data_IF_606346289087
#
_entry.id   IF_606346289087
#
_cell.length_a   1.000
_cell.length_b   1.000
_cell.length_c   1.000
_cell.angle_alpha   90.00
_cell.angle_beta   90.00
_cell.angle_gamma   90.00
#
_symmetry.space_group_name_H-M   'P 1'
#
loop_
_entity.id
_entity.type
_entity.pdbx_description
1 polymer ?
#
# COMPACT_ATOMS: atom_id res chain seq x y z
N UNK A 1 -87.77 69.53 32.86
CA UNK A 1 -87.77 70.80 32.73
C UNK A 1 -86.56 70.78 32.22
N UNK A 2 -86.45 71.52 31.30
CA UNK A 2 -85.14 72.63 30.78
C UNK A 2 -84.02 71.68 30.70
N UNK A 3 -82.82 71.27 29.62
CA UNK A 3 -82.66 72.09 28.48
C UNK A 3 -81.38 71.49 27.36
N UNK A 4 -81.41 72.09 26.28
CA UNK A 4 -80.79 71.94 25.16
C UNK A 4 -79.90 70.91 25.08
N UNK A 5 -79.88 70.60 23.36
CA UNK A 5 -79.30 71.33 22.29
C UNK A 5 -77.84 71.39 21.84
N UNK A 6 -77.26 70.74 20.94
CA UNK A 6 -75.51 70.84 20.34
C UNK A 6 -75.57 68.99 19.97
N UNK A 7 -74.60 69.04 19.12
CA UNK A 7 -73.97 69.85 18.14
C UNK A 7 -73.78 68.69 16.99
N UNK A 8 -74.10 68.62 15.78
CA UNK A 8 -74.07 67.81 14.69
C UNK A 8 -73.71 68.85 13.54
N UNK A 9 -72.43 69.24 13.60
CA UNK A 9 -71.67 69.91 11.83
C UNK A 9 -70.31 70.08 12.37
N UNK A 10 -69.40 69.26 11.50
CA UNK A 10 -67.83 69.31 11.49
C UNK A 10 -67.70 68.40 10.54
N UNK A 11 -67.45 68.33 9.55
CA UNK A 11 -66.56 69.04 8.18
C UNK A 11 -65.40 67.93 7.99
N UNK A 12 -65.27 66.87 7.44
CA UNK A 12 -64.37 66.36 6.76
C UNK A 12 -62.71 66.76 6.56
N UNK A 13 -61.89 66.67 7.88
CA UNK A 13 -60.44 67.23 7.11
C UNK A 13 -59.97 66.47 6.32
N UNK A 14 -59.20 66.63 5.27
CA UNK A 14 -58.38 66.48 4.42
C UNK A 14 -57.20 65.97 5.17
N UNK A 15 -56.95 64.54 4.55
CA UNK A 15 -55.87 63.58 4.82
C UNK A 15 -55.06 63.97 3.85
N UNK A 16 -54.19 64.53 3.72
CA UNK A 16 -52.60 65.28 3.23
C UNK A 16 -51.28 64.32 3.62
N UNK A 17 -51.31 63.30 2.64
CA UNK A 17 -50.09 62.09 2.64
C UNK A 17 -48.78 63.13 2.92
N UNK A 18 -47.97 62.79 4.26
CA UNK A 18 -47.02 63.33 4.29
C UNK A 18 -46.06 62.72 3.52
N UNK A 19 -45.33 63.14 3.23
CA UNK A 19 -44.03 62.46 2.04
C UNK A 19 -43.31 61.62 3.36
N UNK A 20 -42.89 60.50 3.38
CA UNK A 20 -42.18 59.28 3.97
C UNK A 20 -40.72 59.18 3.16
N UNK A 21 -39.54 60.37 3.06
CA UNK A 21 -38.80 59.87 3.23
C UNK A 21 -37.60 58.89 3.65
N UNK A 22 -38.02 57.51 3.07
CA UNK A 22 -37.08 56.14 2.77
C UNK A 22 -35.80 56.78 3.06
N UNK A 23 -35.01 56.84 4.27
CA UNK A 23 -33.65 56.92 4.81
C UNK A 23 -32.71 55.86 3.83
N UNK A 24 -32.31 55.26 2.87
CA UNK A 24 -31.49 54.33 2.87
C UNK A 24 -30.04 54.50 3.77
N UNK A 25 -30.57 53.50 4.81
CA UNK A 25 -29.31 53.90 5.07
C UNK A 25 -28.46 52.58 4.31
N UNK A 26 -26.95 53.01 3.20
CA UNK A 26 -26.37 51.88 3.03
C UNK A 26 -25.10 51.65 4.22
N UNK A 27 -26.16 50.78 4.57
CA UNK A 27 -24.95 49.56 5.28
C UNK A 27 -24.10 49.30 4.71
N UNK A 28 -23.06 49.31 4.29
CA UNK A 28 -21.47 49.29 3.80
C UNK A 28 -20.90 48.12 5.04
N UNK A 29 -22.00 46.81 4.27
CA UNK A 29 -21.40 45.46 4.89
C UNK A 29 -19.96 45.29 4.28
N UNK A 30 -19.08 45.42 5.36
CA UNK A 30 -17.47 44.94 4.95
C UNK A 30 -17.30 43.35 5.41
N UNK A 31 -18.15 42.96 4.81
CA UNK A 31 -17.69 40.90 5.07
C UNK A 31 -16.46 40.75 4.81
N UNK A 32 -15.02 41.08 6.19
CA UNK A 32 -13.78 39.99 5.97
C UNK A 32 -14.05 38.71 6.37
N UNK A 33 -13.60 38.21 5.41
CA UNK A 33 -13.37 36.82 6.02
C UNK A 33 -12.31 36.57 5.67
N UNK A 34 -11.53 36.34 7.12
CA UNK A 34 -9.92 36.31 7.35
C UNK A 34 -9.56 34.89 7.66
N UNK A 35 -9.31 34.27 6.68
CA UNK A 35 -8.76 32.51 6.37
C UNK A 35 -7.31 32.74 7.19
N UNK A 36 -6.85 32.16 8.58
CA UNK A 36 -6.14 31.74 9.61
C UNK A 36 -4.67 33.21 9.35
N UNK A 37 -5.08 33.46 10.57
CA UNK A 37 -3.94 34.66 11.19
C UNK A 37 -2.48 34.03 11.44
N UNK A 38 -2.66 33.06 11.03
CA UNK A 38 -0.91 32.32 11.59
C UNK A 38 -0.55 31.50 10.23
N UNK A 39 1.02 31.40 10.65
CA UNK A 39 1.49 30.62 8.96
C UNK A 39 2.97 30.02 9.79
N UNK A 40 2.55 28.58 9.05
CA UNK A 40 3.96 27.53 9.25
C UNK A 40 4.96 27.62 8.16
N UNK A 41 6.14 27.32 8.31
CA UNK A 41 6.60 26.93 7.43
C UNK A 41 7.63 25.40 7.45
N UNK A 42 7.41 24.18 7.27
CA UNK A 42 7.84 22.87 7.52
C UNK A 42 8.93 22.65 6.00
N UNK A 43 10.08 22.06 6.73
CA UNK A 43 10.90 21.42 5.87
C UNK A 43 11.54 20.11 6.24
N UNK A 44 12.29 19.46 5.50
CA UNK A 44 12.65 18.18 5.56
C UNK A 44 13.56 17.45 4.79
N UNK A 45 13.68 16.79 4.86
CA UNK A 45 14.77 15.26 4.29
C UNK A 45 14.19 13.96 3.68
N UNK A 46 13.94 13.64 2.19
CA UNK A 46 13.53 12.42 1.70
C UNK A 46 14.27 11.80 0.49
N UNK A 47 13.86 11.10 -0.54
CA UNK A 47 14.18 10.85 -1.69
C UNK A 47 14.62 11.96 -2.54
N UNK A 48 15.22 12.30 -3.59
CA UNK A 48 15.17 13.03 -4.27
C UNK A 48 13.96 13.04 -5.36
N UNK A 49 13.50 14.55 -5.75
CA UNK A 49 12.06 14.64 -6.63
C UNK A 49 11.23 13.48 -6.39
N UNK A 50 10.83 13.25 -4.75
CA UNK A 50 9.91 12.89 -4.55
C UNK A 50 8.44 13.84 -4.12
N UNK A 51 7.59 13.29 -4.71
CA UNK A 51 6.17 14.63 -3.98
C UNK A 51 6.26 13.95 -2.53
N UNK A 52 6.08 15.23 -1.83
CA UNK A 52 5.55 14.70 -0.57
C UNK A 52 4.81 15.40 -0.31
N UNK A 53 3.61 14.81 0.37
CA UNK A 53 2.33 15.35 0.82
C UNK A 53 2.13 15.46 2.18
N UNK A 54 1.44 16.68 2.75
CA UNK A 54 1.01 16.96 3.85
C UNK A 54 -0.72 17.10 4.12
N UNK A 55 -0.84 15.96 4.86
CA UNK A 55 -2.44 15.82 5.37
C UNK A 55 -2.96 15.69 6.80
N UNK A 56 -3.85 16.58 6.59
CA UNK A 56 -4.17 16.22 8.18
C UNK A 56 -5.79 16.65 7.99
N UNK A 57 -6.63 17.04 9.55
CA UNK A 57 -8.10 17.46 9.24
C UNK A 57 -8.14 18.73 9.18
N UNK A 58 -8.22 19.57 7.85
CA UNK A 58 -8.51 20.38 7.03
C UNK A 58 -7.08 21.47 7.03
N UNK A 59 -6.15 20.60 6.55
CA UNK A 59 -4.82 20.58 5.87
C UNK A 59 -4.60 19.63 4.56
N UNK A 60 -4.51 19.90 3.22
CA UNK A 60 -3.83 19.05 2.68
C UNK A 60 -2.64 19.95 1.71
N UNK A 61 -1.82 20.00 1.73
CA UNK A 61 -0.94 20.45 0.33
C UNK A 61 0.90 19.36 0.16
N UNK A 62 1.39 19.97 -1.18
CA UNK A 62 1.98 19.09 -1.90
C UNK A 62 2.87 19.99 -1.98
N UNK A 63 4.14 19.29 -2.08
CA UNK A 63 5.86 20.21 -2.74
C UNK A 63 6.64 19.12 -3.48
N UNK A 64 7.73 19.19 -3.99
CA UNK A 64 8.22 18.56 -4.63
C UNK A 64 10.12 18.57 -3.57
N UNK A 65 10.37 17.51 -3.69
CA UNK A 65 11.75 17.82 -3.07
C UNK A 65 12.88 17.75 -4.05
N UNK A 66 13.92 18.60 -3.80
CA UNK A 66 14.87 18.82 -4.80
C UNK A 66 15.49 17.74 -5.17
N UNK A 67 17.16 17.69 -5.81
CA UNK A 67 17.97 16.54 -6.12
C UNK A 67 19.00 16.26 -4.82
N UNK A 68 18.77 17.02 -3.34
CA UNK A 68 19.37 16.72 -2.56
C UNK A 68 18.22 16.22 -1.46
N UNK A 69 17.27 15.97 -1.74
CA UNK A 69 15.83 15.32 -1.07
C UNK A 69 15.29 16.47 -0.58
N UNK A 70 15.49 17.62 -0.16
CA UNK A 70 15.46 18.62 0.26
C UNK A 70 14.05 19.31 0.12
N UNK A 71 13.03 19.01 0.80
CA UNK A 71 11.78 19.81 0.63
C UNK A 71 10.93 20.77 0.90
N UNK A 72 10.74 22.09 0.80
CA UNK A 72 9.64 22.48 1.65
C UNK A 72 8.21 23.36 1.51
N UNK A 73 7.42 23.39 2.63
CA UNK A 73 6.23 24.20 2.68
C UNK A 73 6.93 25.62 3.36
N UNK A 74 5.92 26.26 2.45
CA UNK A 74 6.49 27.86 2.63
C UNK A 74 5.45 28.53 3.21
N UNK A 75 4.51 29.45 4.20
CA UNK A 75 4.38 30.16 4.45
C UNK A 75 2.42 29.48 4.18
N UNK A 76 2.55 28.49 5.28
CA UNK A 76 1.36 28.02 5.17
C UNK A 76 0.15 28.31 6.26
N UNK A 77 -1.37 27.96 6.25
CA UNK A 77 -2.18 28.56 7.06
C UNK A 77 -2.28 27.55 8.44
N UNK A 78 -1.78 28.03 9.08
CA UNK A 78 -1.73 27.33 10.51
C UNK A 78 -3.42 26.54 10.76
N UNK A 79 -3.77 25.80 10.79
CA UNK A 79 -5.21 24.86 11.28
C UNK A 79 -5.85 25.62 12.88
N UNK A 80 -7.09 26.17 12.32
CA UNK A 80 -7.73 26.70 13.39
C UNK A 80 -7.53 26.03 14.74
N UNK A 81 -7.43 24.82 14.57
CA UNK A 81 -6.84 23.80 16.28
C UNK A 81 -5.95 23.38 16.10
N UNK A 82 -5.30 23.00 16.93
CA UNK A 82 -3.84 22.12 16.72
C UNK A 82 -4.44 20.33 17.09
N UNK A 83 -3.40 19.77 15.89
CA UNK A 83 -4.46 18.91 15.19
C UNK A 83 -2.86 18.13 15.15
N UNK A 84 -2.85 16.71 14.88
CA UNK A 84 -2.07 16.07 14.06
C UNK A 84 -1.99 15.94 12.52
N UNK A 85 -0.71 16.43 11.92
CA UNK A 85 -0.78 15.98 10.38
C UNK A 85 0.29 15.22 10.00
N UNK A 86 0.24 14.47 8.87
CA UNK A 86 1.32 13.51 8.64
C UNK A 86 1.72 13.48 7.31
N UNK A 87 2.91 13.17 7.27
CA UNK A 87 3.86 13.52 5.82
C UNK A 87 3.82 11.96 5.31
N UNK A 88 3.73 12.30 3.98
CA UNK A 88 3.80 11.16 3.09
C UNK A 88 4.70 11.41 1.81
N UNK A 89 5.90 10.46 1.24
CA UNK A 89 6.33 10.85 -0.06
C UNK A 89 5.87 9.37 -1.00
N UNK A 90 6.19 9.76 -2.42
CA UNK A 90 6.16 9.03 -3.02
C UNK A 90 7.67 9.26 -4.11
N UNK A 91 7.95 7.98 -4.03
CA UNK A 91 9.55 8.20 -4.72
C UNK A 91 9.03 8.29 -6.38
N UNK A 92 10.40 8.51 -7.06
CA UNK A 92 10.08 8.59 -8.60
C UNK A 92 9.59 7.00 -9.57
N UNK A 93 9.83 6.25 -8.81
CA UNK A 93 9.68 4.89 -9.08
C UNK A 93 7.84 4.64 -8.89
N UNK A 94 6.90 5.90 -7.95
CA UNK A 94 5.80 5.43 -7.85
C UNK A 94 5.47 4.85 -6.34
N UNK A 95 6.47 4.50 -5.54
CA UNK A 95 6.53 3.85 -4.22
C UNK A 95 6.11 4.90 -3.15
N UNK A 96 5.24 4.30 -2.31
CA UNK A 96 5.09 5.52 -1.30
C UNK A 96 5.45 4.79 0.05
N UNK A 97 6.14 5.73 1.19
CA UNK A 97 6.51 5.76 2.51
C UNK A 97 5.60 5.42 3.58
N UNK A 98 5.50 4.85 4.32
CA UNK A 98 4.83 5.06 5.33
C UNK A 98 4.97 6.68 6.04
N UNK A 99 3.42 6.90 6.67
CA UNK A 99 3.45 8.30 6.88
C UNK A 99 3.85 8.62 8.18
N UNK A 100 4.42 10.09 8.15
CA UNK A 100 5.14 10.47 9.70
C UNK A 100 3.95 11.80 10.08
N UNK A 101 4.01 11.65 10.77
CA UNK A 101 2.57 12.29 11.81
C UNK A 101 3.42 13.55 12.57
N UNK A 102 3.40 14.49 12.24
CA UNK A 102 3.78 15.62 13.77
C UNK A 102 2.89 15.63 14.58
N UNK A 103 3.94 16.03 15.81
CA UNK A 103 2.65 16.41 16.72
C UNK A 103 2.01 17.50 16.90
N UNK A 104 0.99 17.55 17.64
CA UNK A 104 0.11 18.72 17.39
C UNK A 104 1.06 20.04 17.61
N UNK A 105 1.03 21.07 16.63
CA UNK A 105 1.91 22.29 16.25
C UNK A 105 1.29 23.67 16.60
N UNK A 106 1.62 24.72 17.37
CA UNK A 106 1.45 25.78 17.41
C UNK A 106 0.34 26.48 16.41
N UNK A 107 -0.72 27.00 16.61
CA UNK A 107 -1.70 27.76 15.89
C UNK A 107 -2.19 29.49 16.68
N UNK A 108 -0.97 29.77 17.09
CA UNK A 108 -1.03 31.63 17.49
C UNK A 108 -0.51 32.20 17.78
N UNK A 109 1.10 31.48 16.99
CA UNK A 109 2.26 32.55 16.29
C UNK A 109 2.88 31.75 15.07
N UNK A 110 3.68 32.25 14.33
CA UNK A 110 4.39 31.54 12.93
C UNK A 110 5.26 30.90 13.63
N UNK A 111 5.38 29.63 12.67
CA UNK A 111 6.14 28.51 13.32
C UNK A 111 7.04 27.87 12.20
N UNK A 112 8.20 27.63 12.40
CA UNK A 112 9.25 27.11 11.71
C UNK A 112 9.32 25.46 12.23
N UNK A 113 8.37 24.50 11.68
CA UNK A 113 8.82 22.94 11.62
C UNK A 113 10.28 22.02 11.26
N UNK A 114 11.17 22.00 11.49
CA UNK A 114 12.38 20.81 11.05
C UNK A 114 13.26 20.48 11.89
N UNK A 115 14.61 19.78 10.95
CA UNK A 115 14.47 18.99 9.41
C UNK A 115 13.14 17.90 9.82
N UNK A 116 12.38 17.18 9.17
CA UNK A 116 11.59 16.06 8.97
C UNK A 116 12.25 15.26 8.09
N UNK A 117 12.63 14.01 8.95
CA UNK A 117 13.00 13.09 7.72
C UNK A 117 12.31 11.63 7.80
N UNK A 118 11.81 12.23 6.71
CA UNK A 118 10.84 10.84 5.43
C UNK A 118 11.52 9.39 5.60
N UNK A 119 10.56 8.31 5.58
CA UNK A 119 11.21 6.84 5.48
C UNK A 119 11.71 6.73 4.14
N UNK A 120 12.63 5.83 4.03
CA UNK A 120 12.70 5.49 2.87
C UNK A 120 11.92 4.64 2.10
N UNK A 121 11.40 4.69 0.69
CA UNK A 121 11.10 3.35 0.14
C UNK A 121 11.84 2.02 0.06
N UNK A 122 10.77 0.81 0.05
CA UNK A 122 11.63 -0.20 -0.14
C UNK A 122 10.79 -1.28 -1.00
N UNK A 123 11.15 -2.25 -1.53
CA UNK A 123 10.76 -2.78 -2.56
C UNK A 123 11.60 -4.53 -3.33
N UNK A 124 10.46 -5.16 -3.15
CA UNK A 124 11.77 -7.01 -3.54
C UNK A 124 11.61 -6.98 -5.12
N UNK A 125 12.02 -7.64 -5.61
CA UNK A 125 12.54 -7.62 -6.85
C UNK A 125 10.94 -8.76 -7.87
N UNK A 126 11.13 -10.11 -6.54
CA UNK A 126 10.33 -11.17 -6.89
C UNK A 126 9.07 -10.93 -6.21
N UNK A 127 7.93 -11.85 -6.05
CA UNK A 127 6.97 -11.53 -4.97
C UNK A 127 7.32 -13.44 -4.25
N UNK A 128 7.62 -14.20 -4.64
CA UNK A 128 8.18 -15.40 -4.12
C UNK A 128 9.67 -15.89 -4.63
N UNK A 129 10.49 -16.82 -3.43
CA UNK A 129 11.46 -16.89 -3.33
C UNK A 129 11.78 -17.97 -2.85
N UNK A 130 12.91 -18.61 -3.62
CA UNK A 130 12.69 -20.23 -3.01
C UNK A 130 14.06 -20.41 -2.37
N UNK A 131 14.52 -21.16 -1.84
CA UNK A 131 15.96 -21.61 -0.92
C UNK A 131 16.71 -21.88 -2.30
N UNK A 132 17.93 -20.87 -1.89
CA UNK A 132 19.19 -21.27 -2.99
C UNK A 132 19.05 -19.68 -3.59
N UNK A 133 17.63 -19.16 -4.00
CA UNK A 133 17.51 -17.71 -4.63
C UNK A 133 18.50 -16.46 -3.89
N UNK A 134 18.81 -15.43 -4.92
CA UNK A 134 18.89 -14.47 -3.86
C UNK A 134 18.21 -13.37 -4.12
N UNK A 135 17.78 -12.47 -2.98
CA UNK A 135 16.80 -11.81 -2.97
C UNK A 135 17.44 -10.54 -2.72
N UNK A 136 16.73 -9.69 -3.86
CA UNK A 136 16.78 -8.06 -4.11
C UNK A 136 16.20 -7.30 -3.68
N UNK A 137 16.62 -6.56 -2.31
CA UNK A 137 16.09 -5.20 -2.19
C UNK A 137 16.48 -4.01 -2.67
N UNK A 138 15.33 -3.28 -3.49
CA UNK A 138 15.78 -2.17 -3.91
C UNK A 138 15.00 -0.80 -3.59
N UNK A 139 15.45 0.12 -3.13
CA UNK A 139 14.52 1.46 -2.46
C UNK A 139 15.24 2.79 -2.96
N UNK A 140 14.81 3.86 -2.51
CA UNK A 140 15.24 5.34 -2.79
C UNK A 140 15.01 5.70 -1.29
N UNK A 141 15.87 6.84 -0.93
CA UNK A 141 15.97 7.72 0.09
C UNK A 141 16.67 8.77 -0.15
N UNK A 142 17.61 9.31 1.28
CA UNK A 142 18.11 10.32 1.21
C UNK A 142 19.28 10.21 0.47
N UNK A 143 19.86 11.10 -0.59
CA UNK A 143 21.20 11.06 -1.33
C UNK A 143 22.29 10.74 -0.13
N UNK A 144 23.07 9.79 -0.74
CA UNK A 144 24.76 9.70 0.25
C UNK A 144 24.45 9.82 1.76
N UNK A 145 23.32 8.66 1.61
CA UNK A 145 23.57 8.48 3.02
C UNK A 145 23.32 7.16 3.49
N UNK A 146 23.33 6.61 4.89
CA UNK A 146 23.47 5.32 5.28
C UNK A 146 21.98 4.44 5.62
N UNK A 147 21.75 3.38 4.91
CA UNK A 147 20.56 2.33 4.77
C UNK A 147 20.97 1.61 6.08
N UNK A 148 20.73 1.37 6.86
CA UNK A 148 20.34 0.19 8.11
C UNK A 148 19.39 -0.61 7.59
N UNK A 149 19.84 -1.74 7.13
CA UNK A 149 18.59 -2.97 6.96
C UNK A 149 18.40 -3.73 7.94
N UNK A 150 17.09 -3.96 8.46
CA UNK A 150 17.28 -4.72 9.63
C UNK A 150 16.20 -5.73 8.68
N UNK A 151 16.50 -7.16 9.63
CA UNK A 151 15.89 -8.09 9.25
C UNK A 151 15.92 -9.03 10.81
N UNK A 152 14.23 -9.22 10.69
CA UNK A 152 14.05 -10.34 12.07
C UNK A 152 13.02 -11.62 11.11
N UNK A 153 13.53 -12.72 12.07
CA UNK A 153 13.22 -14.17 11.48
C UNK A 153 12.17 -14.22 12.85
N UNK A 154 11.12 -15.17 12.09
CA UNK A 154 10.28 -15.95 13.14
C UNK A 154 10.61 -17.19 13.21
N UNK A 155 11.13 -17.96 14.35
CA UNK A 155 11.98 -19.22 15.13
C UNK A 155 10.59 -19.19 15.53
N UNK A 156 10.01 -20.57 15.10
CA UNK A 156 9.04 -21.59 15.58
C UNK A 156 10.13 -22.08 16.07
N UNK A 157 10.02 -22.36 17.41
CA UNK A 157 10.76 -23.28 18.35
C UNK A 157 9.76 -24.14 18.64
N UNK A 158 9.90 -25.24 18.34
CA UNK A 158 9.02 -26.76 17.45
C UNK A 158 8.40 -27.44 18.70
N UNK A 159 8.75 -26.57 20.34
CA UNK A 159 8.53 -26.66 21.78
C UNK A 159 6.96 -26.73 22.20
N UNK A 160 6.47 -27.26 22.61
CA UNK A 160 5.07 -26.84 23.00
C UNK A 160 5.47 -26.50 24.71
N UNK A 161 5.59 -24.72 24.40
CA UNK A 161 5.94 -24.01 26.01
C UNK A 161 4.25 -23.42 25.93
N UNK A 162 3.87 -23.63 27.29
CA UNK A 162 2.80 -23.20 27.59
C UNK A 162 3.12 -21.62 28.00
N UNK A 163 4.09 -21.14 27.10
CA UNK A 163 4.25 -19.69 26.89
C UNK A 163 4.85 -19.33 25.47
N UNK A 164 4.10 -18.85 24.74
CA UNK A 164 4.32 -18.55 23.45
C UNK A 164 5.53 -17.95 23.88
N UNK A 165 6.97 -17.54 23.52
CA UNK A 165 8.12 -16.69 23.80
C UNK A 165 8.14 -16.43 22.08
N UNK A 166 7.91 -15.33 22.22
CA UNK A 166 7.73 -14.03 21.02
C UNK A 166 9.18 -14.04 20.99
N UNK A 167 9.99 -14.81 20.75
CA UNK A 167 11.54 -14.74 20.48
C UNK A 167 11.81 -14.13 18.87
N UNK A 168 11.67 -12.76 18.63
CA UNK A 168 11.97 -12.42 16.95
C UNK A 168 13.74 -12.22 16.78
N UNK A 169 14.15 -13.38 16.63
CA UNK A 169 15.64 -13.34 16.34
C UNK A 169 16.31 -12.25 15.33
N UNK A 170 16.60 -11.25 15.63
CA UNK A 170 17.43 -10.09 14.77
C UNK A 170 18.99 -10.63 14.38
N UNK A 171 18.70 -10.98 12.99
CA UNK A 171 19.79 -11.17 12.15
C UNK A 171 20.86 -9.88 11.93
N UNK A 172 22.01 -10.18 12.16
CA UNK A 172 22.88 -9.00 12.15
C UNK A 172 22.52 -7.77 11.06
N UNK A 173 22.86 -6.68 11.48
CA UNK A 173 22.32 -5.31 10.73
C UNK A 173 23.18 -5.24 9.11
N UNK A 174 22.64 -5.03 8.22
CA UNK A 174 23.41 -4.99 7.02
C UNK A 174 23.37 -3.52 6.61
N UNK A 175 24.46 -2.64 6.48
CA UNK A 175 24.55 -1.38 6.06
C UNK A 175 24.58 -1.04 4.49
N UNK A 176 24.22 -0.03 4.12
CA UNK A 176 24.64 0.33 2.83
C UNK A 176 24.27 1.54 2.48
N UNK A 177 24.80 2.41 1.71
CA UNK A 177 25.04 4.02 1.30
C UNK A 177 24.23 3.74 0.01
N UNK A 178 23.22 5.55 0.06
CA UNK A 178 22.75 6.15 -1.01
C UNK A 178 23.51 6.22 -1.95
N UNK A 179 23.47 6.05 -3.54
CA UNK A 179 23.92 7.31 -4.62
C UNK A 179 23.56 8.48 -4.68
N UNK A 180 23.65 9.11 -5.15
CA UNK A 180 23.53 10.34 -5.76
C UNK A 180 22.54 10.91 -6.05
N UNK A 181 21.42 9.91 -6.38
CA UNK A 181 20.08 9.49 -6.83
C UNK A 181 19.29 9.17 -5.54
N UNK A 182 20.02 9.18 -5.16
CA UNK A 182 19.27 8.10 -3.05
C UNK A 182 18.57 7.13 -3.05
N UNK A 183 19.30 6.27 -5.15
CA UNK A 183 19.11 4.77 -4.53
C UNK A 183 19.79 3.63 -3.85
N UNK A 184 19.14 3.10 -3.53
CA UNK A 184 20.20 2.27 -2.76
C UNK A 184 19.89 0.77 -3.15
N UNK A 185 20.36 -0.14 -2.95
CA UNK A 185 20.32 -2.12 -3.62
C UNK A 185 20.73 -2.95 -2.90
N UNK A 186 20.53 -3.69 -1.87
CA UNK A 186 20.98 -4.61 -1.55
C UNK A 186 20.38 -6.11 -1.66
N UNK A 187 21.27 -7.03 -1.65
CA UNK A 187 21.11 -8.56 -2.01
C UNK A 187 21.76 -9.03 -0.91
N UNK A 188 20.46 -10.42 -0.25
CA UNK A 188 20.71 -10.83 0.41
C UNK A 188 20.28 -12.72 0.45
N UNK A 189 20.68 -13.43 0.78
CA UNK A 189 21.27 -15.21 0.14
C UNK A 189 19.80 -15.71 1.12
N UNK A 190 19.04 -16.16 0.35
CA UNK A 190 17.35 -16.90 0.67
C UNK A 190 18.17 -18.45 1.23
N UNK A 191 19.39 -18.69 2.11
CA UNK A 191 19.89 -19.88 2.46
C UNK A 191 18.73 -20.83 2.99
N UNK A 192 18.03 -20.72 3.65
CA UNK A 192 17.24 -21.25 4.71
C UNK A 192 15.25 -20.93 4.54
N UNK A 193 14.52 -21.91 4.03
CA UNK A 193 12.88 -21.73 4.22
C UNK A 193 12.73 -21.20 5.16
N UNK A 194 12.51 -19.70 5.49
CA UNK A 194 11.53 -19.41 6.75
C UNK A 194 10.97 -17.46 6.34
N UNK A 195 10.47 -17.05 6.96
CA UNK A 195 9.57 -16.05 6.77
C UNK A 195 10.67 -14.70 7.49
N UNK A 196 10.98 -13.90 6.81
CA UNK A 196 11.68 -12.63 7.53
C UNK A 196 10.94 -11.50 7.26
N UNK A 197 10.92 -10.63 8.44
CA UNK A 197 9.83 -8.98 8.33
C UNK A 197 11.35 -8.50 7.69
N UNK A 198 11.08 -8.05 7.37
CA UNK A 198 12.55 -6.60 6.88
C UNK A 198 11.99 -5.29 6.45
N UNK A 199 12.66 -4.00 6.98
CA UNK A 199 12.17 -2.56 7.15
C UNK A 199 13.88 -2.35 6.91
N UNK A 200 13.74 -0.98 6.50
CA UNK A 200 15.17 0.26 6.49
C UNK A 200 14.88 1.33 7.22
N UNK A 201 15.69 1.79 7.46
CA UNK A 201 15.90 3.43 8.27
C UNK A 201 16.93 3.90 7.77
N UNK A 202 17.34 5.46 7.64
CA UNK A 202 18.40 6.10 6.87
C UNK A 202 18.96 6.52 7.76
N UNK A 203 20.26 6.65 8.08
CA UNK A 203 20.74 7.06 9.02
C UNK A 203 21.10 8.94 8.38
N UNK A 204 20.69 10.08 8.52
CA UNK A 204 21.15 11.03 8.58
C UNK A 204 21.92 12.15 9.10
N UNK A 205 23.20 12.11 8.80
CA UNK A 205 23.72 13.32 9.42
C UNK A 205 23.52 14.27 8.57
N UNK A 206 22.72 14.99 9.48
CA UNK A 206 22.21 16.49 8.94
C UNK A 206 23.47 17.70 9.50
N UNK A 207 22.74 18.79 9.29
CA UNK A 207 23.71 20.00 9.88
C UNK A 207 24.29 19.86 11.18
N UNK A 208 23.13 19.25 11.94
CA UNK A 208 23.63 19.17 13.44
C UNK A 208 24.19 17.83 13.69
N UNK A 209 25.61 17.47 14.15
CA UNK A 209 26.53 16.83 14.10
C UNK A 209 25.75 15.43 15.22
N UNK A 210 24.70 15.46 14.74
CA UNK A 210 23.82 14.11 15.46
C UNK A 210 22.89 13.02 15.07
N UNK A 211 23.56 12.40 14.60
CA UNK A 211 23.19 11.43 13.49
C UNK A 211 21.86 11.18 13.37
N UNK A 212 20.69 11.38 13.22
CA UNK A 212 19.48 11.29 13.42
C UNK A 212 18.38 9.66 12.66
N UNK A 213 18.05 8.79 13.16
CA UNK A 213 17.71 7.54 12.26
C UNK A 213 16.34 8.00 11.79
N UNK A 214 15.55 7.98 10.86
CA UNK A 214 14.62 8.13 10.10
C UNK A 214 14.02 7.06 10.59
N UNK A 215 12.32 7.36 10.89
CA UNK A 215 10.77 6.50 11.30
C UNK A 215 11.29 5.44 9.97
N UNK A 216 10.96 3.80 10.24
CA UNK A 216 10.92 2.61 9.61
C UNK A 216 9.93 2.93 8.39
N UNK A 217 11.07 2.06 7.35
CA UNK A 217 10.06 1.76 6.13
C UNK A 217 9.19 1.60 6.06
N UNK A 218 8.62 0.84 5.01
CA UNK A 218 7.40 -0.24 4.94
C UNK A 218 7.63 -1.60 5.54
N UNK A 219 6.88 -2.30 6.14
CA UNK A 219 8.30 -3.31 6.49
C UNK A 219 7.42 -4.74 5.76
N UNK A 220 8.49 -5.45 5.41
CA UNK A 220 8.42 -6.34 3.84
C UNK A 220 8.04 -7.79 4.29
N UNK A 221 6.98 -8.76 4.63
CA UNK A 221 6.98 -10.00 4.55
C UNK A 221 7.51 -10.75 3.56
N UNK A 222 8.66 -11.36 3.79
CA UNK A 222 9.62 -12.21 3.00
C UNK A 222 8.94 -13.30 3.54
N UNK A 223 8.25 -14.69 2.27
CA UNK A 223 8.57 -15.92 3.21
C UNK A 223 9.71 -16.57 1.26
N UNK A 224 10.47 -17.22 2.25
CA UNK A 224 11.57 -18.21 0.91
C UNK A 224 10.67 -19.68 1.22
N UNK A 225 10.31 -19.95 0.82
CA UNK A 225 9.78 -21.14 0.34
C UNK A 225 10.91 -22.75 0.27
N UNK A 226 10.75 -24.00 0.14
CA UNK A 226 11.51 -24.54 -0.05
C UNK A 226 11.58 -25.32 -1.66
N UNK A 227 12.67 -25.47 -1.96
CA UNK A 227 12.08 -26.05 -4.02
C UNK A 227 11.03 -27.41 -3.99
N UNK A 228 11.26 -28.05 -3.03
CA UNK A 228 10.21 -28.89 -3.27
C UNK A 228 8.66 -28.85 -3.68
N UNK A 229 8.27 -26.93 -2.97
CA UNK A 229 7.38 -26.19 -2.95
C UNK A 229 6.81 -25.85 -4.66
N UNK A 230 7.81 -25.59 -5.84
CA UNK A 230 8.01 -25.06 -6.61
C UNK A 230 6.88 -26.93 -7.54
N UNK A 231 7.14 -28.25 -7.08
CA UNK A 231 7.16 -29.36 -7.75
C UNK A 231 4.94 -29.51 -6.82
N UNK A 232 4.28 -28.95 -5.97
CA UNK A 232 3.31 -28.36 -6.18
C UNK A 232 2.19 -27.44 -6.06
N UNK A 233 3.35 -26.37 -6.47
CA UNK A 233 2.69 -25.40 -7.55
C UNK A 233 2.47 -26.15 -9.04
N UNK A 234 3.36 -26.52 -9.73
CA UNK A 234 3.14 -26.55 -11.02
C UNK A 234 1.78 -27.68 -10.63
N UNK A 235 1.91 -28.83 -10.19
CA UNK A 235 0.38 -29.97 -9.96
C UNK A 235 -0.44 -29.32 -9.30
N UNK A 236 -0.87 -28.24 -8.26
CA UNK A 236 -2.22 -27.46 -8.23
C UNK A 236 -2.28 -26.57 -9.30
N UNK A 237 -1.30 -26.12 -10.07
CA UNK A 237 -1.93 -25.33 -11.68
C UNK A 237 -2.29 -26.53 -12.58
N UNK A 238 -1.64 -27.76 -13.12
CA UNK A 238 -2.32 -28.67 -13.65
C UNK A 238 -3.46 -29.05 -13.17
N UNK A 239 -3.71 -29.46 -11.70
CA UNK A 239 -4.86 -29.60 -11.27
C UNK A 239 -6.24 -28.70 -11.62
N UNK A 240 -5.77 -27.38 -11.58
CA UNK A 240 -7.04 -26.38 -11.62
C UNK A 240 -7.30 -26.22 -13.13
N UNK A 241 -6.25 -26.37 -14.09
CA UNK A 241 -6.22 -26.24 -15.13
C UNK A 241 -7.27 -27.51 -15.60
N UNK A 242 -6.62 -28.93 -15.14
CA UNK A 242 -7.84 -30.14 -15.32
C UNK A 242 -8.97 -30.02 -14.76
N UNK A 243 -9.56 -29.42 -13.81
CA UNK A 243 -10.77 -29.23 -13.12
C UNK A 243 -11.76 -28.31 -14.03
N UNK A 244 -11.22 -26.97 -14.63
CA UNK A 244 -12.10 -26.33 -15.58
C UNK A 244 -12.13 -27.61 -16.43
N UNK A 245 -11.71 -28.19 -17.22
CA UNK A 245 -12.22 -29.08 -17.93
C UNK A 245 -12.49 -30.55 -17.70
N UNK A 246 -12.98 -31.11 -16.25
CA UNK A 246 -13.39 -32.46 -16.13
C UNK A 246 -14.27 -33.09 -16.97
N UNK A 247 -15.27 -32.22 -16.99
CA UNK A 247 -16.37 -32.72 -18.09
C UNK A 247 -15.47 -33.51 -19.90
N UNK A 248 -15.48 -32.44 -20.40
CA UNK A 248 -14.57 -32.89 -21.66
C UNK A 248 -13.43 -33.67 -21.82
N UNK A 249 -13.09 -33.92 -20.56
CA UNK A 249 -11.72 -34.94 -20.16
C UNK A 249 -12.05 -36.16 -20.06
N UNK A 250 -13.09 -36.31 -19.21
CA UNK A 250 -14.16 -37.54 -18.95
C UNK A 250 -14.85 -37.67 -20.68
N UNK A 251 -15.65 -36.97 -20.86
CA UNK A 251 -15.89 -37.24 -22.72
C UNK A 251 -15.33 -38.23 -23.81
N UNK A 252 -13.44 -37.50 -23.72
CA UNK A 252 -12.60 -37.77 -24.50
C UNK A 252 -12.15 -39.63 -23.77
N UNK A 253 -12.14 -39.52 -22.47
CA UNK A 253 -11.88 -40.87 -22.51
C UNK A 253 -13.14 -41.53 -22.48
N UNK A 254 -14.38 -41.33 -22.25
CA UNK A 254 -15.19 -42.40 -22.37
C UNK A 254 -15.01 -42.94 -23.89
N UNK A 255 -15.07 -41.52 -24.88
CA UNK A 255 -15.00 -41.92 -26.26
C UNK A 255 -13.96 -42.79 -26.84
N UNK A 256 -12.53 -42.78 -26.21
CA UNK A 256 -11.53 -43.94 -26.57
C UNK A 256 -11.51 -45.05 -26.12
N UNK A 257 -11.76 -45.02 -25.05
CA UNK A 257 -12.46 -46.29 -24.17
C UNK A 257 -13.27 -46.96 -24.61
N UNK A 258 -14.35 -46.29 -25.66
CA UNK A 258 -15.59 -47.29 -26.30
C UNK A 258 -14.95 -47.20 -27.47
N UNK A 259 -13.96 -46.60 -28.10
CA UNK A 259 -13.22 -46.95 -29.56
C UNK A 259 -12.56 -47.89 -28.86
N UNK A 260 -11.38 -48.39 -28.58
CA UNK A 260 -10.66 -49.54 -27.95
C UNK A 260 -11.87 -51.08 -27.65
N UNK A 261 -12.21 -50.68 -26.81
CA UNK A 261 -13.12 -51.73 -26.81
C UNK A 261 -13.85 -52.24 -27.96
N UNK A 262 -14.26 -51.12 -28.74
CA UNK A 262 -14.44 -51.43 -30.35
C UNK A 262 -13.67 -52.18 -31.29
N UNK A 263 -12.29 -51.64 -31.05
CA UNK A 263 -11.25 -52.45 -32.16
C UNK A 263 -10.97 -53.68 -30.83
N UNK A 264 -11.24 -53.95 -30.16
CA UNK A 264 -10.91 -55.47 -29.15
C UNK A 264 -12.17 -56.20 -29.32
N UNK A 265 -13.35 -55.48 -29.81
CA UNK A 265 -14.54 -56.86 -30.34
C UNK A 265 -14.00 -56.80 -32.12
N UNK A 266 -14.15 -55.83 -32.74
CA UNK A 266 -13.75 -56.03 -34.06
C UNK A 266 -12.71 -56.74 -34.34
N UNK A 267 -11.42 -56.86 -33.80
CA UNK A 267 -10.46 -57.90 -33.97
C UNK A 267 -10.80 -59.31 -33.65
N UNK A 268 -11.14 -59.70 -34.80
CA UNK A 268 -11.67 -61.44 -34.40
C UNK A 268 -10.81 -62.22 -33.86
N UNK A 269 -11.15 -62.97 -32.98
CA UNK A 269 -10.17 -64.12 -32.71
C UNK A 269 -9.49 -64.63 -33.87
N UNK A 270 -8.88 -64.92 -34.33
CA UNK A 270 -8.05 -65.98 -35.24
C UNK A 270 -8.37 -66.70 -34.75
N UNK A 271 -9.32 -67.58 -35.53
CA UNK A 271 -9.71 -68.86 -35.44
C UNK A 271 -8.20 -70.18 -35.26
N UNK A 272 -7.62 -70.19 -34.08
CA UNK A 272 -6.64 -71.00 -34.31
C UNK A 272 -7.14 -72.57 -35.11
N UNK A 273 -6.63 -72.84 -36.32
CA UNK A 273 -7.57 -73.84 -37.16
C UNK A 273 -7.16 -75.13 -36.24
N UNK A 274 -8.25 -75.73 -35.58
CA UNK A 274 -8.03 -76.79 -35.26
C UNK A 274 -7.64 -77.99 -36.36
N UNK A 275 -6.24 -78.41 -36.67
CA UNK A 275 -5.87 -79.80 -37.25
C UNK A 275 -5.99 -80.64 -36.54
N UNK A 276 -6.97 -81.24 -37.24
CA UNK A 276 -7.90 -82.59 -36.91
C UNK A 276 -6.65 -83.70 -37.55
N UNK A 277 -6.12 -84.43 -36.25
CA UNK A 277 -5.03 -85.82 -36.76
C UNK A 277 -5.77 -86.77 -36.96
N UNK A 278 -5.96 -87.18 -38.40
CA UNK A 278 -6.33 -88.36 -38.98
C UNK A 278 -5.15 -89.43 -38.18
N UNK A 279 -5.74 -90.16 -37.46
CA UNK A 279 -5.20 -91.33 -36.99
C UNK A 279 -5.45 -92.41 -38.37
N UNK A 280 -4.03 -92.91 -39.00
CA UNK A 280 -3.51 -94.41 -39.60
C UNK A 280 -3.62 -95.67 -38.84
N UNK A 281 -4.55 -96.33 -39.38
CA UNK A 281 -4.85 -97.97 -38.63
C UNK A 281 -2.94 -98.84 -39.24
N UNK A 282 -2.51 -98.77 -38.75
CA UNK A 282 -1.25 -99.90 -38.96
C UNK A 282 -1.63 -101.05 -39.13
N UNK A 283 -1.55 -101.87 -40.06
CA UNK A 283 -1.73 -102.88 -40.98
C UNK A 283 -0.23 -103.72 -39.87
N UNK A 284 -1.36 -104.58 -39.19
CA UNK A 284 -0.20 -105.87 -38.69
C UNK A 284 0.18 -106.65 -39.86
N UNK A 285 1.31 -107.22 -40.24
CA UNK A 285 1.90 -108.61 -40.76
C UNK A 285 2.77 -109.26 -40.31
#
# INVERSE_FOLDING_TARGET
MRRIVGLLLLTTFFIAPTPLWAVTKNAQVSNAVSVGEYRFSLYGYTSPRALVTFEGVGIKDETFADDTGYFLFTNRFSPFSPREACLTSQDQFGRTSPPVCLPSFPTTYNVSIGPVLLPSTLSVNKGAYYTGDVVILSGQAIPNSEINLIVHTNENKSLPSLIKEVAAYTLPNYTVTTDKKGNFSIAFPSSQAQSYRIFTQVNYAGSDSQSAPSPKSITINLKVLPVWMIVFHYLTLLWKTLQGRLLETIIIVQVVLAALLGLKLFHPHRIKSIVVREKYELLVR
#
